data_IF_240285152397
#
_entry.id   IF_240285152397
#
_cell.length_a   1.000
_cell.length_b   1.000
_cell.length_c   1.000
_cell.angle_alpha   90.00
_cell.angle_beta   90.00
_cell.angle_gamma   90.00
#
_symmetry.space_group_name_H-M   'P 1'
#
loop_
_entity.id
_entity.type
_entity.pdbx_description
1 polymer ?
#
# COMPACT_ATOMS: atom_id res chain seq x y z
N UNK A 1 18.77 -18.61 5.60
CA UNK A 1 18.02 -19.36 6.67
C UNK A 1 16.43 -18.53 6.29
N UNK A 2 15.44 -18.75 6.25
CA UNK A 2 14.29 -18.82 6.24
C UNK A 2 13.19 -18.37 7.36
N UNK A 3 13.74 -17.14 7.84
CA UNK A 3 13.03 -16.23 9.46
C UNK A 3 12.08 -16.10 9.15
N UNK A 4 11.61 -15.33 8.30
CA UNK A 4 10.35 -14.45 7.48
C UNK A 4 8.97 -14.98 7.48
N UNK A 5 9.09 -16.32 6.77
CA UNK A 5 7.92 -17.15 5.98
C UNK A 5 6.72 -17.18 7.07
N UNK A 6 7.07 -17.77 8.21
CA UNK A 6 6.13 -18.04 9.61
C UNK A 6 5.57 -16.60 10.11
N UNK A 7 6.63 -15.61 10.08
CA UNK A 7 5.65 -14.45 11.03
C UNK A 7 5.05 -13.77 9.63
N UNK A 8 5.29 -14.24 8.76
CA UNK A 8 4.54 -13.19 7.50
C UNK A 8 3.03 -13.44 7.42
N UNK A 9 3.05 -15.10 7.61
CA UNK A 9 1.82 -16.17 7.67
C UNK A 9 1.02 -15.61 8.50
N UNK A 10 1.72 -15.50 9.85
CA UNK A 10 0.55 -14.50 11.34
C UNK A 10 0.00 -13.27 10.60
N UNK A 11 1.65 -12.58 10.18
CA UNK A 11 0.77 -11.26 10.12
C UNK A 11 0.05 -10.88 9.24
N UNK A 12 -0.29 -11.86 7.94
CA UNK A 12 -1.54 -12.22 7.15
C UNK A 12 -2.30 -12.63 7.38
N UNK A 13 -2.66 -13.76 8.37
CA UNK A 13 -3.71 -13.93 9.39
C UNK A 13 -4.85 -13.04 9.68
N UNK A 14 -3.90 -12.11 10.54
CA UNK A 14 -4.52 -10.98 10.84
C UNK A 14 -5.66 -10.01 10.14
N UNK A 15 -4.85 -10.28 9.17
CA UNK A 15 -5.43 -9.30 7.90
C UNK A 15 -6.52 -9.54 7.34
N UNK A 16 -6.46 -11.09 7.03
CA UNK A 16 -7.25 -11.92 5.77
C UNK A 16 -7.30 -13.38 6.56
N UNK A 17 -8.58 -13.16 7.75
CA UNK A 17 -8.64 -13.96 8.62
C UNK A 17 -9.46 -15.11 8.08
N UNK A 18 -10.58 -14.50 6.93
CA UNK A 18 -11.30 -15.83 6.41
C UNK A 18 -10.92 -16.32 4.93
N UNK A 19 -9.64 -15.88 4.90
CA UNK A 19 -8.61 -16.77 3.71
C UNK A 19 -8.38 -17.60 4.19
N UNK A 20 -7.81 -18.68 2.80
CA UNK A 20 -7.92 -20.34 3.26
C UNK A 20 -6.43 -20.31 3.69
N UNK A 21 -5.83 -21.27 4.10
CA UNK A 21 -4.44 -21.56 4.63
C UNK A 21 -3.70 -21.70 3.57
N UNK A 22 -4.17 -22.00 2.13
CA UNK A 22 -3.15 -22.38 1.10
C UNK A 22 -2.57 -21.36 0.22
N UNK A 23 -4.02 -19.85 0.27
CA UNK A 23 -3.54 -18.45 0.33
C UNK A 23 -2.81 -18.16 1.42
N UNK A 24 -2.94 -18.23 2.18
CA UNK A 24 -2.13 -17.50 3.24
C UNK A 24 -0.58 -17.79 2.75
N UNK A 25 -0.13 -19.04 2.91
CA UNK A 25 1.13 -19.76 2.59
C UNK A 25 1.24 -18.96 1.27
N UNK A 26 0.85 -19.24 0.04
CA UNK A 26 1.03 -18.56 -1.36
C UNK A 26 1.62 -16.83 -1.04
N UNK A 27 0.41 -16.08 -0.31
CA UNK A 27 0.93 -14.88 -0.22
C UNK A 27 2.27 -14.93 0.76
N UNK A 28 2.60 -15.26 1.91
CA UNK A 28 3.79 -14.88 2.34
C UNK A 28 5.11 -16.04 1.82
N UNK A 29 4.69 -16.38 0.67
CA UNK A 29 6.22 -17.22 -0.25
C UNK A 29 6.52 -16.11 -0.75
N UNK A 30 5.12 -15.47 -1.95
CA UNK A 30 5.66 -14.41 -2.76
C UNK A 30 6.27 -13.07 -1.59
N UNK A 31 5.49 -12.58 -0.92
CA UNK A 31 6.21 -11.69 -0.13
C UNK A 31 7.59 -12.04 0.44
N UNK A 32 8.10 -12.65 0.93
CA UNK A 32 9.20 -13.31 0.97
C UNK A 32 10.24 -13.43 0.00
N UNK A 33 9.76 -14.00 -1.23
CA UNK A 33 10.69 -13.95 -1.93
C UNK A 33 10.41 -12.57 -2.60
N UNK A 34 9.64 -11.72 -2.49
CA UNK A 34 9.93 -10.02 -3.13
C UNK A 34 11.29 -9.42 -2.30
N UNK A 35 11.12 -9.57 -0.92
CA UNK A 35 12.14 -9.07 0.04
C UNK A 35 13.22 -9.55 0.21
N UNK A 36 13.56 -10.98 -0.40
CA UNK A 36 14.93 -11.46 -1.19
C UNK A 36 15.25 -10.89 -2.10
N UNK A 37 14.77 -11.09 -3.14
CA UNK A 37 15.25 -11.21 -4.77
C UNK A 37 14.82 -10.02 -5.22
N UNK A 38 14.43 -8.86 -4.40
CA UNK A 38 13.58 -7.71 -5.09
C UNK A 38 12.07 -7.47 -5.74
N UNK A 39 12.03 -8.62 -6.56
CA UNK A 39 10.46 -9.42 -6.91
C UNK A 39 10.26 -10.62 -7.39
N UNK A 40 9.34 -10.85 -7.94
CA UNK A 40 8.53 -12.22 -8.54
C UNK A 40 7.82 -11.92 -9.91
N UNK A 41 8.18 -12.83 -10.51
CA UNK A 41 7.66 -13.33 -11.81
C UNK A 41 5.95 -13.63 -12.09
N UNK A 42 4.98 -12.87 -12.36
CA UNK A 42 3.94 -13.19 -12.66
C UNK A 42 3.23 -14.55 -12.87
N UNK A 43 3.92 -14.90 -13.58
CA UNK A 43 4.04 -16.60 -13.84
C UNK A 43 4.69 -17.37 -12.54
N UNK A 44 5.13 -17.06 -11.94
CA UNK A 44 6.01 -17.60 -10.40
C UNK A 44 5.34 -18.23 -9.71
N UNK A 45 4.87 -16.76 -9.53
CA UNK A 45 3.49 -16.54 -8.67
C UNK A 45 2.06 -17.08 -8.82
N UNK A 46 1.72 -17.36 -10.62
CA UNK A 46 0.43 -18.10 -10.47
C UNK A 46 1.00 -19.17 -10.52
N UNK A 47 2.12 -19.75 -10.21
CA UNK A 47 2.43 -21.67 -10.86
C UNK A 47 1.95 -21.80 -9.12
N UNK A 48 1.65 -21.50 -8.14
CA UNK A 48 2.27 -21.41 -6.70
C UNK A 48 0.21 -21.79 -6.76
N UNK A 49 0.08 -22.72 -5.27
CA UNK A 49 -1.28 -23.15 -5.27
C UNK A 49 -2.37 -21.96 -4.63
N UNK A 50 -3.24 -21.76 -5.12
CA UNK A 50 -4.06 -20.77 -4.85
C UNK A 50 -3.27 -19.32 -5.72
N UNK A 51 -2.49 -19.53 -6.53
CA UNK A 51 -1.53 -18.46 -6.87
C UNK A 51 -2.68 -17.48 -8.05
N UNK A 52 -3.43 -17.35 -8.84
CA UNK A 52 -3.88 -16.38 -9.15
C UNK A 52 -5.04 -15.79 -7.98
N UNK A 53 -5.67 -16.30 -7.05
CA UNK A 53 -6.28 -15.85 -6.26
C UNK A 53 -5.37 -14.90 -5.52
N UNK A 54 -4.24 -15.25 -4.70
CA UNK A 54 -3.19 -14.92 -3.84
C UNK A 54 -2.68 -13.31 -5.05
N UNK A 55 -2.82 -13.60 -5.98
CA UNK A 55 -2.41 -12.19 -6.95
C UNK A 55 -3.22 -10.96 -7.11
N UNK A 56 -4.72 -11.65 -7.18
CA UNK A 56 -6.00 -11.38 -7.10
C UNK A 56 -5.70 -10.28 -5.86
N UNK A 57 -5.53 -10.84 -4.71
CA UNK A 57 -5.77 -10.37 -3.57
C UNK A 57 -4.68 -9.35 -2.76
N UNK A 58 -3.87 -10.02 -3.20
CA UNK A 58 -2.34 -9.22 -3.54
C UNK A 58 -2.83 -7.72 -3.89
N UNK A 59 -2.89 -7.56 -5.31
CA UNK A 59 -3.36 -6.19 -6.02
C UNK A 59 -4.50 -5.54 -5.52
N UNK A 60 -5.83 -5.94 -5.26
CA UNK A 60 -6.66 -5.47 -4.10
C UNK A 60 -6.41 -4.67 -2.86
N UNK A 61 -5.10 -5.49 -1.95
CA UNK A 61 -5.01 -4.64 -0.67
C UNK A 61 -3.84 -3.99 -1.38
N UNK A 62 -2.96 -3.50 -2.78
CA UNK A 62 -2.06 -2.87 -3.07
C UNK A 62 -0.50 -3.30 -2.36
N UNK A 63 -0.41 -4.57 -2.28
CA UNK A 63 0.70 -5.00 -1.75
C UNK A 63 1.73 -5.38 -2.39
N UNK A 64 1.54 -5.65 -3.87
CA UNK A 64 2.09 -5.55 -4.81
C UNK A 64 2.11 -4.28 -6.68
N UNK A 65 3.32 -4.33 -6.64
CA UNK A 65 3.04 -3.49 -8.51
C UNK A 65 4.05 -4.36 -8.98
N UNK A 66 3.34 -4.10 -10.43
CA UNK A 66 3.97 -4.54 -11.63
C UNK A 66 5.97 -3.35 -11.75
N UNK A 67 6.93 -4.04 -11.97
CA UNK A 67 8.30 -3.44 -12.25
C UNK A 67 7.93 -2.76 -13.40
N UNK A 68 8.34 -1.68 -13.16
CA UNK A 68 8.61 -0.73 -14.88
C UNK A 68 7.11 -0.12 -14.91
N UNK A 69 6.12 -0.23 -13.77
CA UNK A 69 5.19 1.07 -14.19
C UNK A 69 4.00 1.20 -14.91
N UNK A 70 3.13 1.84 -14.28
CA UNK A 70 2.11 2.60 -16.04
C UNK A 70 2.43 3.89 -15.82
N UNK A 71 2.55 4.47 -17.05
CA UNK A 71 2.55 5.76 -17.33
C UNK A 71 1.50 7.22 -16.82
N UNK A 72 0.81 6.57 -15.80
CA UNK A 72 0.02 7.28 -15.31
C UNK A 72 0.18 7.28 -13.79
N UNK A 73 1.15 5.78 -13.32
CA UNK A 73 1.05 5.92 -11.75
C UNK A 73 -0.47 5.30 -10.86
N UNK A 74 -1.66 5.34 -11.41
CA UNK A 74 -3.05 5.07 -11.20
C UNK A 74 -2.94 3.49 -10.91
N UNK A 75 -3.49 3.14 -9.51
CA UNK A 75 -3.61 1.95 -9.81
C UNK A 75 -4.63 1.09 -10.63
N UNK A 76 -5.60 1.89 -10.76
CA UNK A 76 -6.57 1.31 -11.93
C UNK A 76 -5.82 0.67 -13.26
N UNK A 77 -4.89 1.40 -13.69
CA UNK A 77 -4.27 1.48 -14.76
C UNK A 77 -3.26 -0.11 -14.52
N UNK A 78 -2.92 0.02 -13.95
CA UNK A 78 -2.01 -1.26 -13.16
C UNK A 78 -2.74 -2.53 -12.90
N UNK A 79 -3.36 -2.64 -12.10
CA UNK A 79 -4.66 -3.66 -12.23
C UNK A 79 -5.26 -4.26 -13.93
N UNK A 80 -5.41 -2.87 -14.92
CA UNK A 80 -5.60 -3.75 -15.71
C UNK A 80 -4.27 -4.21 -16.41
N UNK A 81 -2.81 -4.06 -15.96
CA UNK A 81 -2.06 -4.53 -16.66
C UNK A 81 -2.05 -6.57 -16.42
N UNK A 82 -2.13 -6.44 -14.74
CA UNK A 82 -2.46 -7.39 -13.99
C UNK A 82 -3.61 -8.45 -14.94
N UNK A 83 -4.39 -7.82 -15.23
CA UNK A 83 -5.75 -9.16 -15.77
C UNK A 83 -5.22 -9.20 -17.29
N UNK A 84 -4.14 -8.74 -18.16
CA UNK A 84 -4.09 -8.89 -19.26
C UNK A 84 -3.14 -9.96 -19.50
N UNK A 85 -2.79 -10.88 -18.23
CA UNK A 85 -1.73 -12.12 -18.55
C UNK A 85 -0.40 -11.77 -18.79
N UNK A 86 -0.08 -10.34 -18.38
CA UNK A 86 1.63 -10.72 -19.04
C UNK A 86 2.51 -10.58 -18.42
N UNK A 87 3.41 -10.95 -18.77
CA UNK A 87 5.05 -11.84 -17.80
C UNK A 87 5.91 -10.83 -17.67
N UNK A 88 5.30 -10.18 -16.60
CA UNK A 88 6.26 -9.39 -15.88
C UNK A 88 6.68 -9.58 -14.06
N UNK A 89 7.76 -8.68 -13.66
CA UNK A 89 8.31 -8.93 -12.16
C UNK A 89 6.91 -7.73 -11.56
N UNK A 90 6.77 -8.44 -10.42
CA UNK A 90 6.15 -7.91 -9.18
C UNK A 90 7.16 -7.29 -8.14
N UNK A 91 7.02 -6.39 -7.68
CA UNK A 91 7.91 -5.62 -6.45
C UNK A 91 6.73 -4.75 -5.37
N UNK A 92 7.86 -4.63 -4.48
CA UNK A 92 6.38 -3.51 -3.78
C UNK A 92 6.52 -1.74 -3.87
N UNK A 93 5.56 -1.69 -3.53
CA UNK A 93 5.31 -0.25 -3.06
C UNK A 93 6.35 0.35 -2.03
N UNK A 94 6.88 1.51 -2.11
CA UNK A 94 8.37 1.52 -1.70
C UNK A 94 7.86 1.66 0.33
N UNK A 95 6.44 2.23 0.82
CA UNK A 95 6.27 2.22 2.16
C UNK A 95 5.90 0.52 2.79
N UNK A 96 5.23 -0.24 1.60
CA UNK A 96 4.87 -1.89 1.77
C UNK A 96 6.12 -2.33 2.02
N UNK A 97 7.40 -2.35 1.15
CA UNK A 97 8.51 -2.94 1.94
C UNK A 97 9.04 -2.63 3.54
N UNK A 98 8.93 -1.63 3.81
CA UNK A 98 8.92 -1.07 5.30
C UNK A 98 8.04 -2.13 5.79
N UNK A 99 6.36 -1.97 5.63
CA UNK A 99 5.55 -2.88 6.45
C UNK A 99 5.78 -4.60 6.58
N UNK A 100 6.30 -4.76 5.10
CA UNK A 100 6.45 -6.33 5.29
C UNK A 100 7.74 -7.04 6.04
N UNK A 101 8.73 -6.18 6.07
CA UNK A 101 10.16 -5.95 6.53
C UNK A 101 9.69 -6.17 8.18
N UNK A 102 8.75 -4.88 8.47
CA UNK A 102 8.52 -5.07 9.82
C UNK A 102 7.41 -6.44 10.25
N UNK A 103 6.89 -6.67 9.22
CA UNK A 103 6.57 -8.22 9.59
C UNK A 103 6.70 -9.51 9.42
N UNK A 104 8.25 -9.65 9.04
CA UNK A 104 8.72 -10.60 8.95
C UNK A 104 9.42 -10.56 10.36
N UNK A 105 9.63 -9.60 11.13
CA UNK A 105 10.09 -9.59 12.31
C UNK A 105 9.44 -10.10 13.31
N UNK A 106 8.21 -8.85 13.41
CA UNK A 106 6.99 -8.75 14.66
C UNK A 106 5.69 -10.09 14.46
N UNK A 107 5.83 -10.28 13.16
CA UNK A 107 4.59 -11.48 12.84
C UNK A 107 3.42 -10.96 12.85
N UNK A 108 3.33 -9.32 12.66
CA UNK A 108 2.50 -8.80 12.50
C UNK A 108 1.91 -7.31 11.80
N UNK A 109 1.33 -6.87 11.12
CA UNK A 109 1.28 -6.10 10.31
C UNK A 109 1.05 -4.17 11.31
N UNK A 110 1.94 -4.00 12.08
CA UNK A 110 2.25 -2.85 12.43
C UNK A 110 2.31 -1.45 11.78
N UNK A 111 1.26 -1.21 10.55
CA UNK A 111 0.90 0.17 9.98
C UNK A 111 1.16 1.22 10.34
N UNK A 112 0.96 1.65 11.60
CA UNK A 112 1.42 3.11 11.96
C UNK A 112 3.17 2.88 12.49
N UNK A 113 3.31 1.87 12.85
CA UNK A 113 5.28 1.92 13.20
C UNK A 113 5.80 1.67 11.97
N UNK A 114 4.99 1.36 10.74
CA UNK A 114 5.85 0.99 9.59
C UNK A 114 5.92 2.61 8.51
N UNK A 115 4.38 3.11 8.74
CA UNK A 115 4.65 4.85 8.26
C UNK A 115 5.71 5.65 9.05
N UNK A 116 6.06 5.44 10.71
CA UNK A 116 6.92 5.96 11.18
C UNK A 116 8.53 5.71 10.47
N UNK A 117 8.35 4.51 10.92
CA UNK A 117 9.91 4.67 10.42
C UNK A 117 10.32 4.52 8.71
N UNK A 118 9.55 4.26 7.94
CA UNK A 118 9.23 4.94 6.34
C UNK A 118 9.88 6.69 6.51
N UNK A 119 9.03 6.99 7.32
CA UNK A 119 9.31 8.84 6.75
C UNK A 119 10.58 8.95 7.59
N UNK A 120 10.49 8.41 8.85
CA UNK A 120 12.47 8.59 9.55
C UNK A 120 13.29 8.24 8.02
N UNK A 121 13.42 7.30 8.01
CA UNK A 121 14.21 6.67 6.86
C UNK A 121 14.53 7.40 5.35
N UNK A 122 13.33 7.81 4.96
CA UNK A 122 13.53 8.76 4.46
C UNK A 122 13.82 10.61 4.40
N UNK A 123 14.17 10.66 5.42
CA UNK A 123 14.82 12.26 6.11
C UNK A 123 13.50 13.11 6.40
N UNK A 124 11.87 12.89 6.36
CA UNK A 124 11.02 13.76 6.52
C UNK A 124 11.41 14.02 7.79
N UNK A 125 11.19 15.54 7.80
CA UNK A 125 11.61 16.63 9.24
C UNK A 125 9.85 16.50 9.99
N UNK A 126 9.01 16.04 9.26
CA UNK A 126 7.77 15.82 10.26
C UNK A 126 7.70 14.33 10.37
N UNK A 127 8.12 13.28 10.36
CA UNK A 127 8.09 12.08 10.28
C UNK A 127 7.47 11.73 11.17
N UNK A 128 7.66 12.20 12.85
CA UNK A 128 6.68 11.70 13.83
C UNK A 128 5.16 11.86 13.63
N UNK A 129 4.28 12.81 12.98
CA UNK A 129 3.03 13.47 12.26
C UNK A 129 2.85 13.06 11.21
N UNK A 130 3.66 11.69 10.31
CA UNK A 130 2.86 11.26 9.42
C UNK A 130 1.91 10.15 9.35
N UNK A 131 1.83 9.51 10.18
CA UNK A 131 0.75 8.25 10.64
C UNK A 131 -0.34 9.34 11.09
N UNK A 132 -0.34 10.05 12.14
CA UNK A 132 -1.65 10.47 11.99
C UNK A 132 -2.05 11.40 10.57
N UNK A 133 -1.24 12.07 9.98
CA UNK A 133 -1.97 12.46 9.22
C UNK A 133 -2.61 11.78 8.00
N UNK A 134 -1.54 10.57 7.86
CA UNK A 134 -2.67 9.78 6.84
C UNK A 134 -3.79 8.98 6.92
N UNK A 135 -3.60 8.69 8.89
CA UNK A 135 -4.83 8.52 9.09
C UNK A 135 -6.35 9.21 9.39
N UNK A 136 -5.89 10.79 9.74
CA UNK A 136 -6.94 11.42 9.44
C UNK A 136 -6.96 11.79 7.84
N UNK A 137 -6.53 11.79 7.52
CA UNK A 137 -7.14 11.68 5.25
C UNK A 137 -7.78 10.28 5.14
N UNK A 138 -7.27 8.96 6.03
CA UNK A 138 -8.46 7.87 5.91
C UNK A 138 -10.00 8.10 6.41
N UNK A 139 -9.94 8.74 7.40
CA UNK A 139 -11.37 9.34 8.24
C UNK A 139 -12.18 9.93 8.17
N UNK A 140 -11.69 11.36 6.63
CA UNK A 140 -12.05 11.80 6.03
C UNK A 140 -11.91 11.39 4.84
N UNK A 141 -11.54 10.27 4.25
CA UNK A 141 -11.89 9.87 3.08
C UNK A 141 -13.45 9.54 2.24
N UNK A 142 -14.24 9.47 1.79
CA UNK A 142 -15.44 8.80 1.45
C UNK A 142 -15.11 7.22 0.50
N UNK A 143 -14.94 6.34 1.15
CA UNK A 143 -14.38 5.10 0.22
C UNK A 143 -13.36 5.27 -0.41
N UNK A 144 -12.38 5.29 0.69
CA UNK A 144 -10.67 5.66 0.44
C UNK A 144 -10.37 6.88 -0.68
N UNK A 145 -11.58 7.44 -1.30
CA UNK A 145 -11.20 8.54 -1.95
C UNK A 145 -11.15 9.93 -0.77
N UNK A 146 -9.98 10.49 -1.64
CA UNK A 146 -9.96 12.49 -0.90
C UNK A 146 -9.30 12.80 -2.38
N UNK A 147 -9.51 14.41 -1.96
CA UNK A 147 -9.65 15.70 -3.08
C UNK A 147 -8.76 16.49 -2.04
N UNK A 148 -7.76 17.12 -3.18
CA UNK A 148 -7.21 17.97 -3.03
C UNK A 148 -7.32 18.81 -1.86
N UNK A 149 -8.05 19.47 -1.98
CA UNK A 149 -8.86 20.41 -0.62
C UNK A 149 -8.73 19.88 0.23
N UNK A 150 -9.17 18.41 0.67
CA UNK A 150 -9.29 18.23 1.67
C UNK A 150 -7.44 18.29 2.75
N UNK A 151 -6.54 17.62 1.73
CA UNK A 151 -5.57 17.49 1.72
C UNK A 151 -4.89 18.90 2.50
N UNK A 152 -5.21 19.89 1.64
CA UNK A 152 -4.97 21.28 2.07
C UNK A 152 -4.97 21.73 3.10
N UNK A 153 -6.25 21.30 3.82
CA UNK A 153 -7.41 21.78 4.78
C UNK A 153 -6.87 21.04 5.87
N UNK A 154 -6.43 19.69 6.20
CA UNK A 154 -5.47 19.36 6.76
C UNK A 154 -4.39 19.71 7.34
N UNK A 155 -3.44 20.07 6.18
CA UNK A 155 -2.46 20.44 6.18
C UNK A 155 -1.82 22.27 7.11
N UNK A 156 -3.11 22.81 6.87
CA UNK A 156 -2.90 24.03 7.56
C UNK A 156 -3.42 23.63 9.13
N UNK A 157 -4.13 22.39 9.45
CA UNK A 157 -4.44 22.40 11.10
C UNK A 157 -3.30 21.62 11.59
N UNK A 158 -2.93 20.75 11.00
CA UNK A 158 -1.09 20.05 10.89
C UNK A 158 -0.01 20.31 9.97
N UNK A 159 0.76 21.44 10.05
CA UNK A 159 1.57 22.06 9.44
C UNK A 159 2.79 20.87 9.32
N UNK A 160 3.02 20.41 8.55
CA UNK A 160 4.51 18.96 7.98
C UNK A 160 5.47 19.90 7.48
N UNK A 161 5.52 21.21 7.16
CA UNK A 161 6.80 22.03 6.79
C UNK A 161 7.04 22.01 5.31
N UNK A 162 6.10 21.08 4.50
CA UNK A 162 6.58 20.94 3.01
C UNK A 162 4.92 21.41 2.47
N UNK A 163 5.02 21.88 1.24
CA UNK A 163 3.51 22.63 0.67
C UNK A 163 2.71 21.29 -0.19
N UNK A 164 1.89 21.74 -0.01
CA UNK A 164 0.35 20.30 -0.58
C UNK A 164 1.26 19.51 -1.71
N UNK A 165 1.53 20.32 -2.67
CA UNK A 165 1.98 19.33 -3.97
C UNK A 165 3.22 18.72 -3.86
N UNK A 166 3.84 19.04 -2.99
CA UNK A 166 5.26 18.39 -2.51
C UNK A 166 4.97 17.46 -2.09
N UNK A 167 3.53 17.62 -0.92
CA UNK A 167 3.18 16.42 0.11
C UNK A 167 2.40 15.11 -0.88
N UNK A 168 1.86 15.62 -1.80
CA UNK A 168 1.50 14.64 -3.23
C UNK A 168 2.39 14.05 -4.12
N UNK A 169 3.20 15.07 -4.31
CA UNK A 169 4.64 14.20 -5.31
C UNK A 169 5.04 13.26 -4.13
N UNK A 170 5.26 13.02 -2.99
CA UNK A 170 5.77 12.02 -1.81
C UNK A 170 4.90 11.05 -1.95
N UNK A 171 3.45 11.22 -1.04
CA UNK A 171 2.48 10.34 -1.40
C UNK A 171 2.30 9.69 -1.89
N UNK A 172 2.45 9.93 -3.50
CA UNK A 172 2.01 9.46 -4.61
C UNK A 172 3.66 8.62 -4.92
N UNK A 173 4.54 9.12 -5.14
CA UNK A 173 6.45 8.19 -5.28
C UNK A 173 6.38 7.55 -4.22
N UNK A 174 6.10 7.57 -2.89
CA UNK A 174 5.70 6.60 -1.87
C UNK A 174 4.92 5.32 -1.88
N UNK A 175 3.95 5.87 -2.47
CA UNK A 175 2.55 4.70 -2.78
C UNK A 175 1.35 4.58 -2.15
N UNK A 176 1.82 5.87 -1.15
CA UNK A 176 0.58 5.93 -0.11
C UNK A 176 -0.43 6.47 -0.62
N UNK A 177 -0.52 7.25 -1.85
CA UNK A 177 -1.83 7.52 -2.44
C UNK A 177 -1.71 7.70 -4.16
N UNK A 178 -2.90 7.22 -4.94
CA UNK A 178 -2.81 6.45 -6.52
C UNK A 178 -3.75 7.84 -6.75
N UNK A 179 -3.52 8.52 -8.29
CA UNK A 179 -4.74 9.50 -8.75
C UNK A 179 -5.76 8.48 -8.88
N UNK A 180 -6.78 8.96 -8.92
CA UNK A 180 -8.20 8.37 -9.02
C UNK A 180 -8.72 8.79 -10.30
N UNK A 181 -8.77 7.50 -11.44
CA UNK A 181 -9.56 8.08 -12.63
C UNK A 181 -10.89 7.88 -13.02
N UNK A 182 -11.59 6.88 -12.23
CA UNK A 182 -12.72 7.10 -12.09
C UNK A 182 -13.89 8.25 -11.31
N UNK A 183 -14.02 8.85 -12.82
CA UNK A 183 -15.39 9.54 -12.75
C UNK A 183 -15.22 11.61 -13.05
N UNK A 184 -15.44 11.61 -14.16
CA UNK A 184 -15.99 13.06 -14.70
C UNK A 184 -14.57 13.85 -14.42
N UNK A 185 -13.31 14.04 -14.89
CA UNK A 185 -12.48 14.65 -15.22
C UNK A 185 -12.70 16.02 -15.44
N UNK A 186 -13.84 16.16 -16.48
CA UNK A 186 -14.80 17.68 -16.85
C UNK A 186 -15.39 18.08 -15.78
N UNK A 187 -15.76 17.35 -14.59
CA UNK A 187 -17.04 18.24 -13.47
C UNK A 187 -16.06 18.13 -12.76
N UNK A 188 -15.11 17.71 -12.25
CA UNK A 188 -14.17 18.04 -10.96
C UNK A 188 -13.48 18.90 -10.90
N UNK A 189 -13.88 19.81 -9.67
CA UNK A 189 -13.62 20.75 -9.15
C UNK A 189 -11.86 20.94 -8.62
N UNK A 190 -11.17 19.20 -8.26
CA UNK A 190 -10.05 19.21 -7.39
C UNK A 190 -9.58 18.22 -8.49
N UNK A 191 -8.30 17.83 -8.20
CA UNK A 191 -7.67 16.27 -8.46
C UNK A 191 -8.57 15.47 -6.80
N UNK A 192 -8.55 13.98 -7.82
CA UNK A 192 -8.95 13.30 -6.88
C UNK A 192 -8.25 12.27 -6.39
N UNK A 193 -7.41 11.43 -5.35
CA UNK A 193 -6.83 10.60 -5.09
C UNK A 193 -7.20 9.37 -4.21
N UNK A 194 -7.07 7.85 -4.53
CA UNK A 194 -7.06 6.94 -3.58
C UNK A 194 -5.91 6.77 -2.97
N UNK A 195 -6.56 6.61 -1.64
CA UNK A 195 -5.42 6.02 -0.41
C UNK A 195 -5.17 4.67 -0.39
N UNK A 196 -4.08 4.62 0.29
CA UNK A 196 -3.72 2.84 0.25
C UNK A 196 -4.39 2.27 1.04
N UNK A 197 -5.21 0.95 0.47
CA UNK A 197 -5.93 0.00 1.61
C UNK A 197 -5.36 0.06 3.21
N UNK A 198 -4.51 -0.59 3.03
CA UNK A 198 -3.91 -0.46 4.72
C UNK A 198 -3.62 0.58 5.73
N UNK A 199 -3.76 1.73 5.06
CA UNK A 199 -3.43 2.91 5.60
C UNK A 199 -5.13 3.17 6.11
N UNK A 200 -6.09 2.98 5.62
CA UNK A 200 -7.52 3.44 5.18
C UNK A 200 -7.72 2.14 6.95
N UNK A 201 -7.44 1.20 6.41
CA UNK A 201 -7.74 0.46 7.32
C UNK A 201 -7.45 0.46 8.85
N UNK A 202 -5.85 0.80 8.79
CA UNK A 202 -5.24 1.25 10.36
C UNK A 202 -6.08 2.31 10.74
N UNK A 203 -6.49 3.72 10.10
CA UNK A 203 -7.17 4.50 10.43
C UNK A 203 -8.72 4.37 10.90
N UNK A 204 -9.27 3.13 10.44
CA UNK A 204 -10.53 3.06 11.58
C UNK A 204 -10.36 2.12 12.57
N UNK A 205 -9.47 1.56 12.64
CA UNK A 205 -8.67 0.50 14.14
C UNK A 205 -8.92 1.68 15.20
N UNK A 206 -7.95 2.40 14.65
CA UNK A 206 -7.72 3.63 15.89
C UNK A 206 -9.18 4.18 16.59
N UNK A 207 -9.94 4.53 15.56
CA UNK A 207 -11.54 5.19 16.10
C UNK A 207 -11.91 3.97 17.01
N UNK A 208 -11.67 2.54 17.32
CA UNK A 208 -12.47 2.02 18.03
C UNK A 208 -11.58 1.68 19.39
N UNK A 209 -10.38 2.43 19.56
CA UNK A 209 -9.41 1.97 20.52
C UNK A 209 -9.25 3.32 21.32
#
# INVERSE_FOLDING_TARGET
MNHCLNPLKQALKTLFEKESPAMIDTMARALEQILEKGSIGVRDLRNLPEGEDALLLMDEWRLIQPVGGSATKAWEDTSQLLATGGSFDLDFPAWIRTLVRRACETGKFQVRQAILTFFSDEGHSAWLKMPLFLFNLAKHSQNGIIDSILINRLLREMPLGVSSDTLIAQLKGYGFISPHLRADFFRMRSPHYEIHPLAVYAGEEEEEA
#
